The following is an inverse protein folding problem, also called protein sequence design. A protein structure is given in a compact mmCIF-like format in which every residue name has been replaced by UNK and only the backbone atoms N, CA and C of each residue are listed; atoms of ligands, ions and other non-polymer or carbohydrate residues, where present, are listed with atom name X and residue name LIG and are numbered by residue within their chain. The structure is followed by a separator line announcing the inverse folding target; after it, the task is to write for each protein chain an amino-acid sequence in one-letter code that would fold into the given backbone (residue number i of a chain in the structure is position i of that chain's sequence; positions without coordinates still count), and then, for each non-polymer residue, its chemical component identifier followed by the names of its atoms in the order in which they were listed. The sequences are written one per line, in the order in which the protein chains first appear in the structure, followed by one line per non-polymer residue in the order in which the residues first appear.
data_IF_333395911715
#
_entry.id   IF_333395911715
#
_cell.length_a   1.000
_cell.length_b   1.000
_cell.length_c   1.000
_cell.angle_alpha   90.00
_cell.angle_beta   90.00
_cell.angle_gamma   90.00
#
_symmetry.space_group_name_H-M   'P 1'
#
loop_
_entity.id
_entity.type
_entity.pdbx_description
1 polymer ?
#
# COMPACT_ATOMS: atom_id res chain seq x y z
N UNK A 1 23.84 -14.65 9.44
CA UNK A 1 24.25 -13.65 8.67
C UNK A 1 23.95 -13.34 7.14
N UNK A 2 24.34 -14.39 6.39
CA UNK A 2 23.77 -14.16 5.14
C UNK A 2 22.40 -13.83 4.61
N UNK A 3 21.68 -14.44 5.33
CA UNK A 3 20.35 -14.14 4.95
C UNK A 3 19.15 -13.02 5.33
N UNK A 4 19.65 -12.43 6.30
CA UNK A 4 19.12 -10.70 6.56
C UNK A 4 20.47 -10.34 5.60
N UNK A 5 21.16 -9.86 4.65
CA UNK A 5 21.52 -8.95 4.09
C UNK A 5 21.20 -9.37 2.93
N UNK A 6 21.20 -10.12 2.11
CA UNK A 6 20.05 -10.92 0.77
C UNK A 6 18.82 -9.93 1.41
N UNK A 7 18.07 -10.42 2.46
CA UNK A 7 16.72 -9.78 2.52
C UNK A 7 16.94 -8.14 2.38
N UNK A 8 17.54 -7.67 3.38
CA UNK A 8 18.38 -5.91 3.02
C UNK A 8 18.28 -5.59 1.51
N UNK A 9 19.39 -6.60 1.09
CA UNK A 9 19.76 -6.39 -0.67
C UNK A 9 18.48 -6.15 -1.54
N UNK A 10 17.58 -7.29 -1.24
CA UNK A 10 16.30 -7.65 -2.04
C UNK A 10 15.49 -6.39 -1.62
N UNK A 11 14.88 -6.00 -0.14
CA UNK A 11 14.35 -4.71 0.49
C UNK A 11 15.01 -3.79 -0.47
N UNK A 12 16.30 -3.56 -0.50
CA UNK A 12 16.77 -1.99 -1.22
C UNK A 12 17.05 -2.31 -2.53
N UNK A 13 16.97 -3.30 -3.30
CA UNK A 13 16.68 -3.48 -4.71
C UNK A 13 15.11 -2.76 -4.81
N UNK A 14 14.18 -3.54 -4.15
CA UNK A 14 13.06 -3.04 -4.23
C UNK A 14 12.06 -1.63 -4.08
N UNK A 15 12.88 -0.81 -2.93
CA UNK A 15 12.80 0.47 -2.57
C UNK A 15 13.34 1.43 -3.85
N UNK A 16 14.11 0.97 -4.30
CA UNK A 16 14.43 1.90 -5.30
C UNK A 16 13.81 1.94 -6.62
N UNK A 17 12.46 0.52 -6.95
CA UNK A 17 11.46 0.45 -7.82
C UNK A 17 9.85 0.79 -7.24
N UNK A 18 9.68 1.40 -6.12
CA UNK A 18 8.65 1.54 -5.26
C UNK A 18 8.00 2.90 -6.87
N UNK A 19 8.85 3.76 -6.64
CA UNK A 19 8.20 5.40 -7.00
C UNK A 19 8.03 5.05 -8.79
N UNK A 20 8.65 4.61 -9.32
CA UNK A 20 9.11 4.20 -10.49
C UNK A 20 7.81 3.20 -10.89
N UNK A 21 7.20 2.21 -9.88
CA UNK A 21 6.01 1.18 -10.19
C UNK A 21 4.91 1.94 -9.51
N UNK A 22 5.12 3.36 -9.02
CA UNK A 22 3.84 4.16 -8.35
C UNK A 22 3.56 4.89 -9.75
N UNK A 23 4.67 6.13 -10.33
CA UNK A 23 4.17 6.73 -11.51
C UNK A 23 3.76 6.12 -12.95
N UNK A 24 3.98 4.79 -13.29
CA UNK A 24 3.52 4.02 -14.06
C UNK A 24 1.72 3.74 -13.57
N UNK A 25 1.62 3.22 -12.52
CA UNK A 25 0.33 2.53 -12.25
C UNK A 25 -0.21 3.87 -12.69
N UNK A 26 0.02 4.87 -11.30
CA UNK A 26 -1.07 6.13 -11.83
C UNK A 26 -1.27 6.85 -13.31
N UNK A 27 -0.20 6.42 -13.91
CA UNK A 27 0.13 6.90 -15.59
C UNK A 27 -0.81 5.88 -16.36
N UNK A 28 -1.17 4.54 -16.22
CA UNK A 28 -2.04 3.61 -16.39
C UNK A 28 -3.57 3.79 -15.99
N UNK A 29 -3.13 4.17 -14.33
CA UNK A 29 -4.91 4.61 -14.32
C UNK A 29 -5.41 5.84 -14.77
N UNK A 30 -4.66 6.78 -14.83
CA UNK A 30 -4.95 7.77 -16.02
C UNK A 30 -5.88 7.74 -17.42
N UNK A 31 -4.66 7.16 -18.09
CA UNK A 31 -4.74 6.52 -19.30
C UNK A 31 -6.13 5.64 -19.46
N UNK A 32 -6.47 5.00 -18.50
CA UNK A 32 -7.32 3.94 -18.56
C UNK A 32 -8.85 4.58 -18.36
N UNK A 33 -9.02 5.88 -17.42
CA UNK A 33 -10.22 6.77 -17.53
C UNK A 33 -11.08 6.69 -18.69
N UNK A 34 -9.83 7.28 -19.42
CA UNK A 34 -10.15 7.57 -21.00
C UNK A 34 -10.33 6.15 -21.81
N UNK A 35 -11.17 5.04 -21.64
CA UNK A 35 -10.95 4.22 -22.23
C UNK A 35 -12.17 3.40 -21.43
N UNK A 36 -13.25 3.53 -22.00
CA UNK A 36 -14.85 2.55 -21.45
C UNK A 36 -14.43 0.62 -21.20
N UNK A 37 -13.30 0.23 -21.90
CA UNK A 37 -12.78 -1.21 -22.01
C UNK A 37 -11.93 -1.39 -20.67
N UNK A 38 -10.88 -0.13 -20.42
CA UNK A 38 -9.90 -0.56 -19.18
C UNK A 38 -10.82 -0.10 -17.95
N UNK A 39 -11.67 0.83 -17.72
CA UNK A 39 -12.65 1.47 -16.16
C UNK A 39 -12.29 0.39 -14.92
N UNK A 40 -12.48 -0.26 -15.71
CA UNK A 40 -12.30 -1.39 -14.57
C UNK A 40 -11.66 -2.14 -13.74
N UNK A 41 -10.17 -1.60 -14.37
CA UNK A 41 -8.77 -2.04 -14.14
C UNK A 41 -8.13 -0.60 -13.67
N UNK A 42 -8.79 0.56 -13.55
CA UNK A 42 -8.03 1.65 -13.00
C UNK A 42 -8.28 1.76 -11.17
N UNK A 43 -9.06 0.91 -10.67
CA UNK A 43 -9.24 1.03 -9.16
C UNK A 43 -8.21 0.19 -8.68
N UNK A 44 -8.03 -1.09 -9.59
CA UNK A 44 -6.62 -2.26 -8.97
C UNK A 44 -5.36 -1.76 -9.17
N UNK A 45 -5.31 -0.61 -10.28
CA UNK A 45 -3.98 0.12 -10.69
C UNK A 45 -3.83 0.80 -9.16
N UNK A 46 -4.85 1.87 -9.22
CA UNK A 46 -5.06 2.86 -7.75
C UNK A 46 -4.66 2.47 -6.53
N UNK A 47 -5.20 0.96 -6.38
CA UNK A 47 -5.00 0.38 -5.61
C UNK A 47 -3.10 -0.42 -5.16
N UNK A 48 -2.80 -0.70 -6.40
CA UNK A 48 -1.52 -1.41 -6.39
C UNK A 48 -0.22 0.21 -6.58
N UNK A 49 -0.64 1.32 -6.59
CA UNK A 49 -0.15 2.36 -6.31
C UNK A 49 -0.37 2.89 -4.65
N UNK A 50 -1.09 2.74 -4.23
CA UNK A 50 -1.30 3.05 -3.13
C UNK A 50 -0.49 1.59 -2.18
N UNK A 51 -0.73 0.56 -2.38
CA UNK A 51 0.35 0.15 -1.85
C UNK A 51 1.71 0.11 -1.74
N UNK A 52 2.04 0.57 -2.93
CA UNK A 52 3.68 0.69 -3.40
C UNK A 52 3.90 1.87 -2.46
N UNK A 53 2.92 3.05 -2.01
CA UNK A 53 3.40 4.00 -1.40
C UNK A 53 3.06 3.74 0.29
N UNK A 54 2.40 2.88 1.03
CA UNK A 54 2.68 1.95 1.95
C UNK A 54 4.07 1.29 2.08
N UNK A 55 4.27 0.77 1.47
CA UNK A 55 5.44 -0.08 1.62
C UNK A 55 6.64 0.80 1.92
N UNK A 56 6.70 2.62 1.61
CA UNK A 56 7.33 3.27 1.64
C UNK A 56 7.78 4.02 3.24
N UNK A 57 6.46 3.73 3.79
CA UNK A 57 6.50 4.13 5.08
C UNK A 57 5.88 5.24 5.69
N UNK A 58 5.90 6.41 4.55
CA UNK A 58 5.46 7.57 4.38
C UNK A 58 4.29 7.94 4.66
N UNK A 59 3.49 8.17 5.68
CA UNK A 59 2.44 8.65 5.40
C UNK A 59 1.90 10.02 5.04
N UNK A 60 2.30 10.86 4.77
CA UNK A 60 1.77 11.90 4.17
C UNK A 60 1.46 11.65 2.82
N UNK A 61 2.69 10.68 2.29
CA UNK A 61 2.68 10.41 0.90
C UNK A 61 1.48 9.90 0.28
N UNK A 62 1.13 8.84 1.28
CA UNK A 62 -0.13 8.12 1.04
C UNK A 62 -1.44 8.92 0.92
N UNK A 63 -1.44 10.15 2.11
CA UNK A 63 -2.62 10.36 2.33
C UNK A 63 -2.96 11.75 1.15
N UNK A 64 -1.40 12.29 0.81
CA UNK A 64 -1.56 13.37 -0.74
C UNK A 64 -1.87 12.14 -1.84
N UNK A 65 -1.89 10.93 -2.09
CA UNK A 65 -1.69 9.97 -3.07
C UNK A 65 -3.09 9.88 -3.03
N UNK A 66 -3.55 9.99 -2.24
CA UNK A 66 -5.42 9.80 -1.35
C UNK A 66 -6.57 10.68 -2.09
N UNK A 67 -5.81 11.85 -1.72
CA UNK A 67 -6.85 12.90 -2.32
C UNK A 67 -6.76 13.20 -4.02
N UNK A 68 -4.96 13.18 -4.53
CA UNK A 68 -4.93 12.59 -5.97
C UNK A 68 -5.86 11.46 -6.73
N UNK A 69 -5.82 10.87 -5.90
CA UNK A 69 -6.70 9.61 -6.74
C UNK A 69 -7.77 9.62 -6.71
N UNK A 70 -8.89 10.12 -5.33
CA UNK A 70 -10.13 11.11 -5.64
C UNK A 70 -10.45 12.19 -6.53
N UNK A 71 -9.51 13.28 -6.87
CA UNK A 71 -9.58 13.97 -8.09
C UNK A 71 -9.44 13.23 -9.27
N UNK A 72 -8.56 12.11 -9.45
CA UNK A 72 -8.71 11.42 -11.06
C UNK A 72 -9.70 10.85 -11.07
N UNK A 73 -10.65 9.90 -10.11
CA UNK A 73 -11.68 9.28 -10.05
C UNK A 73 -12.75 9.26 -8.47
N UNK A 74 -13.67 11.00 -9.07
CA UNK A 74 -14.83 10.92 -7.89
C UNK A 74 -15.42 9.62 -7.56
N UNK A 75 -15.51 8.81 -7.80
CA UNK A 75 -15.97 7.82 -8.01
C UNK A 75 -15.18 6.69 -6.70
N UNK A 76 -13.60 6.59 -6.88
CA UNK A 76 -12.63 5.93 -5.75
C UNK A 76 -13.07 5.76 -4.57
N UNK A 77 -13.49 7.31 -3.96
CA UNK A 77 -13.42 7.38 -2.79
C UNK A 77 -14.66 6.14 -1.95
N UNK A 78 -15.81 6.10 -3.06
CA UNK A 78 -16.59 4.75 -2.57
C UNK A 78 -16.60 3.80 -2.36
N UNK A 79 -15.23 2.99 -3.09
CA UNK A 79 -14.73 2.17 -3.39
C UNK A 79 -13.60 1.17 -2.53
N UNK A 80 -13.88 -0.35 -1.79
CA UNK A 80 -13.32 -1.11 -1.40
C UNK A 80 -11.62 -0.59 -1.12
N UNK A 81 -11.08 -0.68 -2.17
CA UNK A 81 -9.79 -0.15 -2.10
C UNK A 81 -9.18 0.78 -2.19
N UNK A 82 -10.25 2.02 -2.25
CA UNK A 82 -10.19 3.52 -1.14
C UNK A 82 -9.76 3.26 0.32
N UNK A 83 -11.25 2.31 1.17
CA UNK A 83 -11.22 2.26 1.93
C UNK A 83 -10.17 1.51 2.75
N UNK A 84 -9.90 0.59 2.04
CA UNK A 84 -8.47 -0.23 2.33
C UNK A 84 -7.72 0.68 2.85
N UNK A 85 -6.84 1.28 1.32
CA UNK A 85 -5.85 2.14 1.59
C UNK A 85 -6.11 2.78 2.77
N UNK A 86 -7.30 4.01 2.83
CA UNK A 86 -7.11 5.04 3.58
C UNK A 86 -7.31 3.91 5.58
N UNK A 87 -7.98 3.04 5.66
CA UNK A 87 -7.91 2.52 6.46
C UNK A 87 -6.26 2.25 7.64
N UNK A 88 -5.70 1.35 6.18
CA UNK A 88 -4.26 0.77 6.16
C UNK A 88 -3.33 2.29 6.47
N UNK A 89 -3.76 3.54 6.15
CA UNK A 89 -2.69 4.48 6.11
C UNK A 89 -2.92 4.95 7.59
N UNK A 90 -4.05 5.22 8.24
CA UNK A 90 -4.41 5.29 9.82
C UNK A 90 -3.77 4.34 10.94
N UNK A 91 -3.69 3.01 10.12
CA UNK A 91 -3.25 2.30 11.12
C UNK A 91 -1.71 1.91 11.25
N UNK A 92 -0.79 2.51 9.90
CA UNK A 92 0.51 2.83 9.57
C UNK A 92 0.91 4.18 10.62
N UNK A 93 0.00 5.41 10.92
CA UNK A 93 0.14 6.53 11.45
C UNK A 93 0.18 6.61 12.59
N UNK A 94 -0.62 5.39 13.36
CA UNK A 94 -1.09 5.07 14.80
C UNK A 94 -0.36 3.72 15.03
N UNK A 95 1.08 3.43 14.75
CA UNK A 95 1.33 2.32 14.71
C UNK A 95 0.67 0.81 15.33
N UNK A 96 -0.56 0.85 14.96
CA UNK A 96 -1.23 -0.18 15.55
C UNK A 96 -1.27 -1.68 14.61
N UNK A 97 -0.40 -2.48 14.64
CA UNK A 97 -0.24 -3.44 14.01
C UNK A 97 -1.39 -4.66 14.19
N UNK A 98 -2.32 -4.36 15.31
CA UNK A 98 -3.99 -5.22 15.74
C UNK A 98 -4.84 -4.73 14.07
N UNK A 99 -4.68 -2.96 14.80
CA UNK A 99 -5.43 -2.52 13.43
C UNK A 99 -4.96 -3.03 12.08
N UNK A 100 -4.16 -2.70 11.63
CA UNK A 100 -3.48 -2.91 10.19
C UNK A 100 -4.07 -4.54 9.50
N UNK A 101 -4.36 -5.57 10.82
CA UNK A 101 -3.88 -6.82 10.40
C UNK A 101 -5.82 -7.19 10.06
N UNK A 102 -6.20 -6.52 11.35
CA UNK A 102 -8.21 -6.58 10.79
C UNK A 102 -8.76 -5.71 10.04
N UNK A 103 -7.61 -4.50 9.16
CA UNK A 103 -8.64 -4.18 7.97
C UNK A 103 -7.83 -5.33 6.91
N UNK A 104 -6.27 -5.68 7.08
CA UNK A 104 -6.49 -6.98 6.18
C UNK A 104 -7.45 -8.13 5.52
N UNK A 105 -7.97 -8.62 6.73
CA UNK A 105 -8.37 -9.55 7.14
C UNK A 105 -9.69 -9.14 6.58
N UNK A 106 -10.43 -7.91 7.01
CA UNK A 106 -12.10 -7.50 6.01
C UNK A 106 -11.69 -7.50 5.21
N UNK A 107 -10.82 -7.16 4.34
CA UNK A 107 -10.66 -6.99 2.89
C UNK A 107 -10.24 -8.03 2.29
N UNK A 108 -9.45 -9.18 2.68
CA UNK A 108 -9.25 -10.84 2.09
C UNK A 108 -10.46 -11.21 2.47
N UNK A 109 -11.59 -10.99 3.11
CA UNK A 109 -12.84 -11.92 3.31
C UNK A 109 -13.65 -11.24 1.74
N UNK A 110 -13.71 -10.46 1.70
CA UNK A 110 -14.58 -10.37 0.38
C UNK A 110 -13.95 -10.36 -0.90
N UNK A 111 -12.32 -9.81 -1.07
CA UNK A 111 -11.78 -9.65 -1.89
C UNK A 111 -10.35 -9.93 -1.93
N UNK A 112 -10.24 -11.33 -2.58
CA UNK A 112 -8.98 -12.42 -2.23
C UNK A 112 -7.80 -11.55 -2.88
N UNK A 113 -6.82 -11.70 -1.86
CA UNK A 113 -5.63 -11.10 -2.14
C UNK A 113 -4.57 -11.50 -2.94
N UNK A 114 -3.96 -11.41 -3.77
CA UNK A 114 -2.94 -12.17 -5.01
C UNK A 114 -1.79 -12.11 -3.85
N UNK A 115 -0.88 -13.07 -4.30
CA UNK A 115 0.57 -13.46 -3.54
C UNK A 115 1.11 -11.81 -3.55
N UNK A 116 1.35 -11.13 -4.80
CA UNK A 116 2.40 -10.13 -4.59
C UNK A 116 1.32 -9.14 -3.97
N UNK A 117 -0.04 -8.47 -3.65
CA UNK A 117 -0.86 -8.31 -3.21
C UNK A 117 -0.09 -8.26 -0.77
N UNK A 118 -0.63 -9.77 -1.26
CA UNK A 118 -0.04 -10.35 0.54
C UNK A 118 1.23 -10.15 1.03
N UNK A 119 2.40 -10.34 -0.50
CA UNK A 119 3.86 -9.93 -0.19
C UNK A 119 4.19 -8.21 0.44
N UNK A 120 3.26 -7.41 -0.17
CA UNK A 120 3.81 -6.23 0.20
C UNK A 120 3.16 -5.57 1.77
N UNK A 121 2.07 -6.32 2.13
CA UNK A 121 0.92 -5.72 3.08
C UNK A 121 1.87 -6.65 4.37
N UNK A 122 2.57 -7.80 4.32
CA UNK A 122 3.31 -8.62 5.63
C UNK A 122 4.45 -7.75 5.79
N UNK A 123 4.87 -6.86 4.53
CA UNK A 123 6.31 -6.20 4.84
C UNK A 123 5.81 -4.73 5.29
N UNK A 124 4.94 -4.32 5.03
CA UNK A 124 4.55 -2.87 5.96
C UNK A 124 3.92 -3.10 7.25
N UNK A 125 3.55 -4.70 7.55
CA UNK A 125 3.65 -5.37 9.01
C UNK A 125 4.71 -5.57 9.24
N UNK A 126 5.31 -6.38 8.66
CA UNK A 126 7.13 -6.53 9.88
C UNK A 126 7.82 -5.18 9.75
N UNK A 127 7.85 -4.12 9.28
CA UNK A 127 8.40 -2.83 9.45
C UNK A 127 7.80 -2.39 10.71
N UNK A 128 6.59 -2.15 10.45
CA UNK A 128 5.72 -1.79 11.64
C UNK A 128 5.38 -2.38 13.04
N UNK A 129 6.05 -3.65 13.34
CA UNK A 129 6.74 -4.75 14.31
C UNK A 129 8.20 -4.36 14.65
N UNK A 130 8.76 -3.52 14.07
CA UNK A 130 10.65 -3.38 13.79
C UNK A 130 10.57 -2.48 14.82
N UNK A 131 9.81 -1.07 14.74
CA UNK A 131 9.28 0.27 15.55
C UNK A 131 8.70 -0.23 16.97
N UNK A 132 7.77 -1.26 17.26
CA UNK A 132 7.36 -1.17 18.51
C UNK A 132 8.59 -2.16 19.49
N UNK A 133 9.15 -3.16 18.53
CA UNK A 133 10.12 -3.62 19.59
C UNK A 133 11.82 -2.74 19.73
N UNK A 134 11.90 -1.10 19.03
CA UNK A 134 12.82 -0.36 19.25
C UNK A 134 12.14 0.34 20.47
N UNK A 135 11.02 0.86 20.68
CA UNK A 135 10.40 1.19 21.63
C UNK A 135 10.74 0.73 22.89
N UNK A 136 9.85 -0.52 23.25
CA UNK A 136 10.54 -2.07 23.86
C UNK A 136 11.66 -1.83 24.88
N UNK A 137 12.95 -1.73 23.86
CA UNK A 137 13.64 -1.99 24.70
C UNK A 137 14.78 -0.55 24.93
N UNK A 138 13.77 0.71 24.67
CA UNK A 138 14.25 2.00 25.04
C UNK A 138 13.87 1.87 26.72
N UNK A 139 12.54 1.85 27.35
CA UNK A 139 12.33 1.53 28.77
C UNK A 139 12.26 1.14 29.69
#
# INVERSE_FOLDING_TARGET
MSGQIYLVFFFFLFFIRYPKAIEIYEEIARQSLNNNLLKYGVRGHLLNAGLCQLCKGDVVAITNSLERYQELDPTFSRTREYKLLADLAVAVDEEDVAKFTDVVKEFDSMTPLDAWKTTLLLRVKESLKAKELEEDDLT
#
